data_IF_701699647054
#
_entry.id   IF_701699647054
#
_cell.length_a   1.000
_cell.length_b   1.000
_cell.length_c   1.000
_cell.angle_alpha   90.00
_cell.angle_beta   90.00
_cell.angle_gamma   90.00
#
_symmetry.space_group_name_H-M   'P 1'
#
loop_
_entity.id
_entity.type
_entity.pdbx_description
1 polymer ?
#
# COMPACT_ATOMS: atom_id res chain seq x y z
N UNK A 1 -49.86 49.02 35.19
CA UNK A 1 -48.65 49.08 34.35
C UNK A 1 -47.88 47.69 34.48
N UNK A 2 -48.56 46.44 34.41
CA UNK A 2 -47.74 45.50 34.67
C UNK A 2 -47.92 44.40 32.80
N UNK A 3 -47.87 44.86 32.27
CA UNK A 3 -48.39 44.00 30.66
C UNK A 3 -47.31 44.09 30.35
N UNK A 4 -45.91 45.16 29.91
CA UNK A 4 -45.26 45.34 29.57
C UNK A 4 -43.95 44.42 29.66
N UNK A 5 -44.17 44.07 31.54
CA UNK A 5 -42.77 43.22 31.84
C UNK A 5 -42.82 41.76 31.20
N UNK A 6 -44.50 41.18 31.30
CA UNK A 6 -44.62 40.06 30.46
C UNK A 6 -43.95 39.63 29.37
N UNK A 7 -44.54 40.73 28.65
CA UNK A 7 -44.34 40.68 26.92
C UNK A 7 -42.61 40.63 26.68
N UNK A 8 -42.12 41.40 27.46
CA UNK A 8 -40.64 41.53 27.56
C UNK A 8 -39.74 40.42 27.70
N UNK A 9 -40.21 39.75 29.11
CA UNK A 9 -39.39 38.66 29.84
C UNK A 9 -40.03 37.50 28.53
N UNK A 10 -41.40 37.08 27.77
CA UNK A 10 -41.70 36.01 27.27
C UNK A 10 -40.65 36.43 25.50
N UNK A 11 -40.11 37.55 25.53
CA UNK A 11 -39.24 37.46 24.03
C UNK A 11 -37.94 37.27 24.67
N UNK A 12 -37.71 37.22 25.45
CA UNK A 12 -36.09 37.52 26.03
C UNK A 12 -36.15 35.70 25.76
N UNK A 13 -36.87 35.23 26.55
CA UNK A 13 -36.80 33.68 26.30
C UNK A 13 -36.74 32.92 25.03
N UNK A 14 -38.18 33.32 24.07
CA UNK A 14 -38.36 32.79 23.06
C UNK A 14 -36.78 33.18 22.13
N UNK A 15 -36.27 34.33 22.55
CA UNK A 15 -34.64 35.02 21.37
C UNK A 15 -33.57 33.76 22.23
N UNK A 16 -33.65 33.34 23.50
CA UNK A 16 -32.42 32.65 24.09
C UNK A 16 -32.89 31.09 23.89
N UNK A 17 -34.06 30.96 23.34
CA UNK A 17 -34.13 29.36 23.19
C UNK A 17 -33.84 29.28 21.58
N UNK A 18 -33.80 30.52 21.00
CA UNK A 18 -33.53 30.30 19.25
C UNK A 18 -32.50 30.10 19.14
N UNK A 19 -31.24 30.90 20.37
CA UNK A 19 -29.63 30.48 20.18
C UNK A 19 -29.72 29.52 20.71
N UNK A 20 -30.28 28.96 21.57
CA UNK A 20 -29.46 27.77 22.02
C UNK A 20 -29.82 26.38 21.07
N UNK A 21 -30.62 26.43 20.18
CA UNK A 21 -31.34 25.92 19.22
C UNK A 21 -30.18 25.58 17.91
N UNK A 22 -30.05 26.91 18.14
CA UNK A 22 -28.60 27.71 16.59
C UNK A 22 -27.31 27.09 17.36
N UNK A 23 -27.19 27.52 18.77
CA UNK A 23 -25.73 26.58 19.11
C UNK A 23 -25.81 25.15 19.02
N UNK A 24 -26.82 24.29 18.98
CA UNK A 24 -27.20 23.40 18.71
C UNK A 24 -26.51 22.30 17.39
N UNK A 25 -27.33 23.41 16.63
CA UNK A 25 -27.27 22.93 15.15
C UNK A 25 -25.43 23.62 14.63
N UNK A 26 -24.93 24.37 15.01
CA UNK A 26 -23.66 24.36 14.75
C UNK A 26 -22.77 23.41 15.85
N UNK A 27 -23.18 22.96 16.63
CA UNK A 27 -22.16 21.92 17.61
C UNK A 27 -22.79 20.86 16.92
N UNK A 28 -23.79 20.02 16.27
CA UNK A 28 -24.54 18.44 15.49
C UNK A 28 -23.14 19.05 13.94
N UNK A 29 -23.36 20.06 13.32
CA UNK A 29 -22.69 20.40 12.27
C UNK A 29 -21.35 20.35 12.42
N UNK A 30 -20.89 20.61 13.66
CA UNK A 30 -19.25 20.81 13.73
C UNK A 30 -18.82 19.03 13.79
N UNK A 31 -19.69 18.62 14.68
CA UNK A 31 -19.58 17.39 14.79
C UNK A 31 -19.58 16.39 13.63
N UNK A 32 -20.24 16.68 12.78
CA UNK A 32 -20.61 15.77 11.63
C UNK A 32 -19.77 16.58 10.15
N UNK A 33 -18.99 17.49 10.72
CA UNK A 33 -17.52 17.89 9.30
C UNK A 33 -16.90 17.64 10.07
N UNK A 34 -16.34 17.55 11.16
CA UNK A 34 -14.93 16.75 11.60
C UNK A 34 -14.71 15.59 11.86
N UNK A 35 -16.21 14.76 12.34
CA UNK A 35 -16.05 13.51 12.51
C UNK A 35 -16.14 12.66 10.87
N UNK A 36 -16.28 13.24 10.03
CA UNK A 36 -15.96 12.65 8.44
C UNK A 36 -14.62 13.78 8.02
N UNK A 37 -14.13 14.43 8.52
CA UNK A 37 -12.70 14.77 8.15
C UNK A 37 -11.67 13.76 8.39
N UNK A 38 -11.70 12.15 8.47
CA UNK A 38 -11.05 10.92 8.48
C UNK A 38 -10.82 10.81 7.26
N UNK A 39 -11.14 11.85 6.21
CA UNK A 39 -10.01 11.82 5.21
C UNK A 39 -8.79 12.52 5.09
N UNK A 40 -8.01 11.79 5.65
CA UNK A 40 -6.25 11.61 5.75
C UNK A 40 -6.25 12.60 4.63
N UNK A 41 -5.27 13.79 5.82
CA UNK A 41 -5.27 14.93 5.46
C UNK A 41 -4.77 15.19 3.67
N UNK A 42 -5.11 16.27 3.38
CA UNK A 42 -5.21 16.33 1.90
C UNK A 42 -3.78 15.95 1.29
N UNK A 43 -2.49 16.23 2.37
CA UNK A 43 -1.07 15.92 1.88
C UNK A 43 -0.54 14.32 2.15
N UNK A 44 -1.12 13.86 3.12
CA UNK A 44 -1.60 12.54 3.16
C UNK A 44 -1.99 11.79 1.71
N UNK A 45 -3.07 12.07 0.98
CA UNK A 45 -3.63 11.39 0.29
C UNK A 45 -2.63 11.90 -1.02
N UNK A 46 -2.19 12.97 -1.35
CA UNK A 46 -0.59 13.13 -1.99
C UNK A 46 0.52 11.86 -1.64
N UNK A 47 0.65 11.70 -0.38
CA UNK A 47 1.68 10.94 -0.29
C UNK A 47 1.09 9.40 -0.88
N UNK A 48 -0.12 9.22 -0.76
CA UNK A 48 -0.52 7.92 -0.93
C UNK A 48 -0.74 7.62 -2.53
N UNK A 49 -0.87 8.48 -2.97
CA UNK A 49 -0.60 8.71 -5.14
C UNK A 49 1.25 8.16 -4.97
N UNK A 50 1.76 9.13 -4.17
CA UNK A 50 3.42 8.84 -4.51
C UNK A 50 3.75 7.45 -4.01
N UNK A 51 3.00 6.81 -3.43
CA UNK A 51 3.35 5.71 -2.93
C UNK A 51 2.62 4.33 -4.14
N UNK A 52 1.69 4.80 -4.57
CA UNK A 52 1.11 3.83 -5.53
C UNK A 52 1.84 3.94 -6.76
N UNK A 53 2.16 5.05 -7.27
CA UNK A 53 3.22 5.10 -8.32
C UNK A 53 4.49 4.52 -8.16
N UNK A 54 5.01 4.44 -6.58
CA UNK A 54 5.95 3.34 -6.58
C UNK A 54 5.69 1.93 -6.47
N UNK A 55 4.65 1.59 -5.91
CA UNK A 55 3.98 0.23 -6.30
C UNK A 55 3.73 0.14 -7.80
N UNK A 56 3.56 0.84 -8.53
CA UNK A 56 3.93 0.05 -9.94
C UNK A 56 4.39 -0.20 -10.97
N UNK A 57 5.66 0.99 -10.28
CA UNK A 57 7.31 0.68 -10.57
C UNK A 57 8.02 -0.63 -10.31
N UNK A 58 7.22 -1.03 -8.74
CA UNK A 58 7.57 -2.85 -8.41
C UNK A 58 7.14 -3.63 -9.40
N UNK A 59 5.75 -3.34 -9.50
CA UNK A 59 4.97 -4.25 -10.52
C UNK A 59 5.36 -4.56 -11.90
N UNK A 60 6.06 -3.50 -12.26
CA UNK A 60 6.98 -3.58 -13.63
C UNK A 60 7.91 -4.22 -13.31
N UNK A 61 8.98 -4.53 -12.37
CA UNK A 61 9.81 -5.05 -12.21
C UNK A 61 9.44 -6.18 -11.89
N UNK A 62 8.46 -6.58 -11.43
CA UNK A 62 8.29 -8.08 -10.79
C UNK A 62 8.14 -8.22 -12.06
N UNK A 63 7.10 -8.15 -13.20
CA UNK A 63 6.80 -8.58 -14.30
C UNK A 63 7.93 -8.84 -15.60
N UNK A 64 8.97 -7.65 -15.85
CA UNK A 64 10.06 -8.12 -16.10
C UNK A 64 11.12 -8.72 -15.82
N UNK A 65 11.18 -9.33 -14.44
CA UNK A 65 11.89 -10.53 -13.83
C UNK A 65 11.09 -12.00 -14.03
N UNK A 66 9.56 -12.23 -14.05
CA UNK A 66 8.67 -13.11 -14.59
C UNK A 66 8.65 -13.39 -15.66
N UNK A 67 9.60 -12.95 -16.78
CA UNK A 67 9.69 -13.57 -18.13
C UNK A 67 10.34 -14.93 -18.08
N UNK A 68 9.19 -15.81 -18.59
CA UNK A 68 9.30 -17.27 -18.22
C UNK A 68 10.52 -18.36 -18.71
N UNK A 69 11.48 -17.44 -19.04
CA UNK A 69 12.79 -17.87 -19.47
C UNK A 69 13.71 -18.52 -18.37
N UNK A 70 13.85 -18.48 -17.66
CA UNK A 70 14.73 -19.00 -15.86
C UNK A 70 13.70 -19.14 -15.13
N UNK A 71 13.89 -20.26 -13.62
CA UNK A 71 12.91 -19.95 -12.52
C UNK A 71 13.73 -19.11 -11.88
N UNK A 72 15.08 -19.19 -11.88
CA UNK A 72 15.80 -18.32 -10.88
C UNK A 72 16.80 -17.68 -11.72
N UNK A 73 16.94 -16.21 -11.15
CA UNK A 73 18.16 -15.47 -11.65
C UNK A 73 19.44 -15.47 -10.52
N UNK A 74 20.81 -14.73 -11.12
CA UNK A 74 21.66 -14.62 -9.90
C UNK A 74 20.79 -13.68 -8.86
N UNK A 75 21.52 -13.83 -7.84
CA UNK A 75 20.91 -12.48 -6.78
C UNK A 75 21.24 -10.81 -6.71
N UNK A 76 22.36 -10.57 -7.68
CA UNK A 76 22.41 -9.47 -7.61
C UNK A 76 21.02 -9.00 -8.82
N UNK A 77 20.54 -9.82 -10.10
CA UNK A 77 20.09 -9.04 -10.63
C UNK A 77 18.24 -8.91 -9.95
N UNK A 78 17.77 -9.36 -8.56
CA UNK A 78 16.75 -9.41 -7.96
C UNK A 78 16.88 -8.23 -6.83
N UNK A 79 18.42 -7.50 -6.45
CA UNK A 79 18.83 -6.42 -5.95
C UNK A 79 18.01 -5.25 -6.16
N UNK A 80 17.36 -5.15 -7.91
CA UNK A 80 16.57 -4.03 -7.87
C UNK A 80 15.37 -3.98 -7.53
N UNK A 81 14.93 -5.01 -7.24
CA UNK A 81 13.33 -5.57 -6.79
C UNK A 81 13.42 -5.40 -5.41
N UNK A 82 14.49 -5.23 -4.75
CA UNK A 82 14.73 -5.64 -2.95
C UNK A 82 14.46 -3.72 -2.69
N UNK A 83 15.24 -3.34 -3.52
CA UNK A 83 15.48 -1.84 -3.51
C UNK A 83 13.98 -1.58 -3.68
N UNK A 84 13.27 -1.40 -4.61
CA UNK A 84 11.79 -0.90 -4.99
C UNK A 84 10.77 -1.28 -4.03
N UNK A 85 10.89 -2.74 -3.42
CA UNK A 85 10.28 -2.86 -2.45
C UNK A 85 11.03 -2.61 -1.11
N UNK A 86 11.82 -1.71 -0.92
CA UNK A 86 12.34 -1.13 0.49
C UNK A 86 11.57 0.48 0.16
N UNK A 87 11.59 0.93 -0.97
CA UNK A 87 11.31 1.86 -1.36
C UNK A 87 9.65 2.38 -1.13
N UNK A 88 9.36 1.15 -1.81
CA UNK A 88 7.50 1.45 -1.39
C UNK A 88 7.28 1.17 -0.29
N UNK A 89 7.61 0.48 0.95
CA UNK A 89 7.42 0.17 1.90
C UNK A 89 7.65 1.45 3.29
N UNK A 90 9.19 1.85 3.06
CA UNK A 90 9.56 3.22 3.75
C UNK A 90 8.59 4.57 3.01
N UNK A 91 7.93 4.29 2.24
CA UNK A 91 6.78 5.13 1.69
C UNK A 91 5.38 5.02 2.32
N UNK A 92 5.02 3.91 2.36
CA UNK A 92 3.84 3.72 2.81
C UNK A 92 4.00 3.55 4.51
N UNK A 93 4.98 3.57 5.37
CA UNK A 93 5.29 3.96 6.57
C UNK A 93 5.45 5.22 6.46
N UNK A 94 5.07 6.02 6.20
CA UNK A 94 4.73 7.50 5.84
C UNK A 94 3.38 7.93 6.31
N UNK A 95 2.34 7.06 6.05
CA UNK A 95 0.77 7.16 5.90
C UNK A 95 0.78 6.61 7.45
N UNK A 96 0.25 7.49 8.28
CA UNK A 96 0.02 7.45 9.60
C UNK A 96 -1.53 7.10 10.06
N UNK A 97 -2.69 7.96 9.29
CA UNK A 97 -3.95 7.93 9.35
C UNK A 97 -4.46 6.44 9.43
N UNK A 98 -5.28 6.17 10.31
CA UNK A 98 -6.27 4.98 11.17
C UNK A 98 -6.25 3.75 9.81
N UNK A 99 -6.91 4.71 8.86
CA UNK A 99 -8.14 4.46 7.58
C UNK A 99 -6.83 3.90 6.61
N UNK A 100 -5.32 4.86 6.51
CA UNK A 100 -3.98 4.72 5.96
C UNK A 100 -3.67 3.60 5.94
N UNK A 101 -3.82 3.11 7.35
CA UNK A 101 -2.91 1.84 8.01
C UNK A 101 -3.55 0.64 7.44
N UNK A 102 -4.90 0.40 7.32
CA UNK A 102 -5.50 -0.48 7.10
C UNK A 102 -5.72 -0.92 4.91
N UNK A 103 -5.29 0.69 4.25
CA UNK A 103 -4.71 0.25 3.41
C UNK A 103 -3.30 -0.30 2.95
N UNK A 104 -2.40 0.58 3.87
CA UNK A 104 -1.05 -0.01 3.90
C UNK A 104 -1.28 -1.37 4.15
N UNK A 105 -1.60 -1.78 5.02
CA UNK A 105 -1.57 -3.58 5.11
C UNK A 105 -1.91 -4.04 4.10
N UNK A 106 -3.25 -3.82 3.33
CA UNK A 106 -4.10 -4.47 2.34
C UNK A 106 -2.88 -4.54 1.39
N UNK A 107 -2.46 -3.42 0.98
CA UNK A 107 -1.16 -3.21 -0.54
C UNK A 107 0.17 -3.92 -0.13
N UNK A 108 0.54 -3.55 1.18
CA UNK A 108 1.86 -4.90 2.01
C UNK A 108 1.63 -5.66 1.93
N UNK A 109 0.79 -6.75 2.08
CA UNK A 109 0.12 -7.83 2.51
C UNK A 109 0.60 -8.85 0.83
N UNK A 110 -0.13 -8.12 -0.06
CA UNK A 110 0.13 -8.45 -1.38
C UNK A 110 1.52 -8.79 -2.01
N UNK A 111 2.19 -8.11 -1.52
CA UNK A 111 3.54 -8.73 -2.08
C UNK A 111 4.84 -9.84 -1.08
N UNK A 112 4.20 -10.71 -0.81
CA UNK A 112 5.09 -12.10 -0.28
C UNK A 112 6.26 -11.94 -1.59
N UNK A 113 6.15 -11.78 -2.32
CA UNK A 113 7.35 -12.15 -3.49
C UNK A 113 8.43 -11.07 -2.78
N UNK A 114 8.12 -10.13 -2.14
CA UNK A 114 9.50 -9.16 -1.47
C UNK A 114 10.07 -9.67 -0.73
N UNK A 115 9.62 -10.74 0.58
CA UNK A 115 10.39 -11.33 1.38
C UNK A 115 11.26 -11.90 0.48
N UNK A 116 10.68 -12.99 0.11
CA UNK A 116 11.48 -14.13 -0.99
C UNK A 116 12.68 -13.65 -1.25
N UNK A 117 12.71 -12.79 -2.48
CA UNK A 117 13.47 -11.57 -2.85
C UNK A 117 15.10 -10.90 -2.04
N UNK A 118 14.34 -10.67 -0.71
CA UNK A 118 14.90 -9.77 0.42
C UNK A 118 15.85 -11.34 0.71
N UNK A 119 15.36 -12.19 1.33
CA UNK A 119 16.28 -13.61 1.54
C UNK A 119 17.14 -14.15 0.77
N UNK A 120 16.41 -14.41 -0.77
CA UNK A 120 17.27 -14.85 -1.47
C UNK A 120 18.39 -13.93 -2.11
N UNK A 121 18.79 -12.24 -1.73
CA UNK A 121 19.63 -11.53 -2.34
C UNK A 121 20.14 -11.27 -0.90
N UNK A 122 19.74 -11.64 0.48
CA UNK A 122 21.14 -11.24 1.34
C UNK A 122 21.28 -12.55 1.99
N UNK A 123 20.26 -13.36 2.90
CA UNK A 123 20.82 -14.41 3.77
C UNK A 123 21.29 -15.71 2.48
N UNK A 124 20.39 -16.00 1.61
CA UNK A 124 20.84 -17.26 0.28
C UNK A 124 21.63 -16.80 -0.29
N UNK A 125 22.49 -15.38 -0.67
CA UNK A 125 23.01 -15.38 -1.86
C UNK A 125 24.41 -16.09 -2.13
N UNK A 126 25.00 -16.34 -0.96
CA UNK A 126 26.30 -17.34 -0.81
C UNK A 126 26.12 -18.25 -1.24
N UNK A 127 24.61 -18.81 -1.22
CA UNK A 127 24.24 -20.26 -1.34
C UNK A 127 24.05 -20.03 -2.94
N UNK A 128 23.19 -19.42 -3.34
CA UNK A 128 22.49 -19.35 -4.80
C UNK A 128 24.33 -19.15 -5.32
N UNK A 129 25.06 -18.38 -4.86
CA UNK A 129 26.37 -18.66 -5.98
C UNK A 129 27.07 -19.61 -5.67
N UNK A 130 26.94 -20.59 -4.73
CA UNK A 130 27.80 -21.78 -5.06
C UNK A 130 26.92 -22.77 -5.77
N UNK A 131 25.76 -22.60 -5.81
CA UNK A 131 24.71 -23.09 -6.67
C UNK A 131 25.02 -23.22 -7.92
N UNK A 132 25.31 -21.79 -8.66
CA UNK A 132 24.93 -20.99 -10.06
C UNK A 132 27.01 -21.57 -10.24
N UNK A 133 27.41 -21.24 -9.77
CA UNK A 133 29.04 -22.21 -10.20
C UNK A 133 28.58 -23.42 -10.19
N UNK A 134 28.32 -24.53 -9.65
CA UNK A 134 27.78 -26.30 -9.88
C UNK A 134 26.94 -26.46 -11.49
N UNK A 135 26.22 -25.23 -11.61
CA UNK A 135 25.05 -25.33 -12.96
C UNK A 135 25.86 -26.36 -14.34
N UNK A 136 27.46 -26.32 -14.23
CA UNK A 136 27.78 -27.14 -15.25
C UNK A 136 27.84 -28.54 -15.35
N UNK A 137 27.99 -28.76 -13.69
CA UNK A 137 28.13 -29.91 -13.50
C UNK A 137 26.98 -30.79 -12.90
N UNK A 138 25.92 -30.41 -12.68
CA UNK A 138 24.35 -30.66 -12.33
C UNK A 138 23.51 -30.05 -13.37
N UNK A 139 22.85 -30.96 -14.30
CA UNK A 139 22.01 -30.91 -15.49
C UNK A 139 20.71 -30.57 -14.82
N UNK A 140 20.37 -30.76 -13.28
CA UNK A 140 19.06 -30.04 -12.64
C UNK A 140 19.17 -28.69 -12.21
N UNK A 141 20.55 -28.03 -11.90
CA UNK A 141 20.93 -26.75 -11.47
C UNK A 141 20.77 -25.91 -12.98
N UNK A 142 21.22 -26.50 -13.99
CA UNK A 142 21.35 -25.81 -15.65
C UNK A 142 20.16 -25.67 -16.00
N UNK A 143 19.01 -27.04 -15.62
CA UNK A 143 17.62 -26.18 -15.83
C UNK A 143 16.85 -25.32 -15.23
N UNK A 144 17.52 -25.40 -13.28
CA UNK A 144 16.46 -24.34 -12.31
C UNK A 144 17.14 -22.92 -12.99
N UNK A 145 18.35 -23.02 -13.32
CA UNK A 145 18.97 -21.31 -13.98
C UNK A 145 18.93 -21.07 -15.04
N UNK A 146 19.19 -21.64 -16.07
CA UNK A 146 19.93 -21.60 -18.10
C UNK A 146 18.66 -22.21 -18.40
N UNK A 147 17.56 -23.07 -17.78
CA UNK A 147 16.50 -23.67 -19.18
C UNK A 147 15.31 -22.34 -19.43
N UNK A 148 15.61 -21.85 -20.26
CA UNK A 148 14.29 -21.07 -21.47
C UNK A 148 13.39 -22.67 -21.15
N UNK A 149 12.08 -22.06 -20.52
CA UNK A 149 11.02 -22.62 -20.69
C UNK A 149 10.51 -22.06 -22.24
N UNK A 150 10.94 -22.67 -23.53
CA UNK A 150 10.19 -23.11 -24.53
C UNK A 150 8.92 -23.54 -24.14
N UNK A 151 7.80 -22.85 -24.53
CA UNK A 151 6.64 -23.50 -24.26
C UNK A 151 6.41 -24.45 -25.69
N UNK A 152 7.01 -25.97 -25.44
CA UNK A 152 6.79 -26.02 -26.51
C UNK A 152 5.40 -26.54 -25.97
N UNK A 153 4.40 -26.15 -26.94
CA UNK A 153 2.96 -26.44 -27.76
C UNK A 153 3.59 -27.91 -28.22
N UNK A 154 3.20 -29.08 -27.49
CA UNK A 154 3.18 -30.14 -27.32
C UNK A 154 2.10 -30.62 -27.84
N UNK A 155 1.63 -30.17 -29.16
CA UNK A 155 0.49 -30.62 -30.15
C UNK A 155 0.04 -32.43 -30.07
N UNK A 156 -0.57 -32.36 -28.50
CA UNK A 156 -0.94 -33.81 -28.53
C UNK A 156 -2.61 -33.38 -28.90
N UNK A 157 -2.12 -33.74 -30.29
CA UNK A 157 -3.63 -34.48 -31.78
C UNK A 157 -4.17 -35.31 -30.34
N UNK A 158 -5.29 -35.87 -29.71
CA UNK A 158 -5.82 -37.01 -29.46
C UNK A 158 -7.71 -36.49 -30.00
#
# INVERSE_FOLDING_TARGET
MACGCAVQLFCWICLLFTVMLFIGFIHVVWEATISKSDFCSRAQLLTGVECAKKTRRLENALMAINQTTRFLRPPLEYQKVVDLCENTQNCFTKITCEDGHDFVADVMGNFPACEFYKFYTTEFSQCAERLLSQTSNITCLDTLFNAKHTASSDNKKF
#
